data_IF_364548647815
#
_entry.id   IF_364548647815
#
_cell.length_a   1.000
_cell.length_b   1.000
_cell.length_c   1.000
_cell.angle_alpha   90.00
_cell.angle_beta   90.00
_cell.angle_gamma   90.00
#
_symmetry.space_group_name_H-M   'P 1'
#
loop_
_entity.id
_entity.type
_entity.pdbx_description
1 polymer ?
#
# COMPACT_ATOMS: atom_id res chain seq x y z
N UNK A 1 40.82 -49.77 19.11
CA UNK A 1 39.77 -48.93 18.84
C UNK A 1 39.23 -48.97 17.01
N UNK A 2 38.02 -49.42 16.73
CA UNK A 2 36.60 -49.97 17.12
C UNK A 2 36.05 -48.21 17.29
N UNK A 3 35.29 -48.32 16.69
CA UNK A 3 33.92 -48.29 15.63
C UNK A 3 33.91 -47.29 14.76
N UNK A 4 33.38 -48.13 13.47
CA UNK A 4 33.06 -47.20 12.39
C UNK A 4 31.21 -46.67 12.73
N UNK A 5 31.07 -45.82 12.44
CA UNK A 5 29.25 -45.83 12.05
C UNK A 5 29.36 -44.44 11.15
N UNK A 6 28.63 -44.90 9.67
CA UNK A 6 27.95 -44.15 8.71
C UNK A 6 26.82 -45.18 9.17
N UNK A 7 25.75 -44.37 9.06
CA UNK A 7 25.42 -43.84 7.86
C UNK A 7 23.61 -42.74 8.11
N UNK A 8 22.89 -42.13 7.08
CA UNK A 8 21.94 -41.54 6.85
C UNK A 8 21.16 -41.07 7.70
N UNK A 9 20.42 -39.41 7.85
CA UNK A 9 19.65 -38.99 7.85
C UNK A 9 18.42 -38.76 9.09
N UNK A 10 18.37 -37.85 9.62
CA UNK A 10 17.24 -37.28 10.77
C UNK A 10 17.53 -36.14 11.07
N UNK A 11 17.02 -35.06 10.33
CA UNK A 11 15.32 -34.25 10.52
C UNK A 11 15.06 -34.18 8.89
N UNK A 12 14.40 -34.94 8.60
CA UNK A 12 13.20 -34.53 8.12
C UNK A 12 12.19 -33.24 8.25
N UNK A 13 11.55 -32.58 7.87
CA UNK A 13 10.25 -31.77 8.94
C UNK A 13 10.43 -30.85 9.36
N UNK A 14 10.61 -29.26 8.68
CA UNK A 14 9.67 -28.32 9.14
C UNK A 14 8.75 -27.69 7.64
N UNK A 15 8.04 -28.54 7.69
CA UNK A 15 6.37 -28.58 6.34
C UNK A 15 5.71 -27.61 7.79
N UNK A 16 5.89 -26.14 7.56
CA UNK A 16 4.86 -24.91 7.80
C UNK A 16 4.74 -24.44 9.09
N UNK A 17 4.16 -23.59 9.89
CA UNK A 17 3.82 -22.43 9.14
C UNK A 17 4.19 -20.87 9.87
N UNK A 18 4.31 -19.81 9.62
CA UNK A 18 3.19 -18.35 10.26
C UNK A 18 3.71 -16.92 9.40
N UNK A 19 2.92 -16.70 8.61
CA UNK A 19 2.74 -16.03 7.86
C UNK A 19 3.52 -14.82 7.11
N UNK A 20 3.56 -15.61 5.84
CA UNK A 20 3.48 -15.14 4.63
C UNK A 20 2.16 -15.31 4.04
N UNK A 21 1.29 -14.45 4.94
CA UNK A 21 0.00 -14.28 4.32
C UNK A 21 -0.15 -14.43 2.79
N UNK A 22 -0.61 -15.21 1.91
CA UNK A 22 -0.84 -15.29 0.66
C UNK A 22 -1.63 -13.93 0.57
N UNK A 23 -1.51 -13.47 0.05
CA UNK A 23 -2.43 -11.85 -0.68
C UNK A 23 -3.70 -11.96 -1.20
N UNK A 24 -3.74 -13.64 -2.11
CA UNK A 24 -5.16 -13.81 -2.75
C UNK A 24 -5.74 -14.10 -1.97
N UNK A 25 -6.26 -14.82 -0.91
CA UNK A 25 -7.26 -15.57 0.10
C UNK A 25 -8.07 -14.57 0.64
N UNK A 26 -8.34 -13.15 0.71
CA UNK A 26 -9.31 -12.44 0.61
C UNK A 26 -9.70 -11.58 0.08
N UNK A 27 -10.84 -12.41 -0.49
CA UNK A 27 -11.82 -12.16 -1.76
C UNK A 27 -11.97 -11.16 -2.83
N UNK A 28 -10.67 -11.33 -3.65
CA UNK A 28 -10.66 -11.11 -5.16
C UNK A 28 -11.42 -9.57 -5.51
N UNK A 29 -11.31 -8.27 -4.52
CA UNK A 29 -10.94 -7.23 -5.05
C UNK A 29 -9.48 -6.61 -4.85
N UNK A 30 -8.19 -7.07 -5.99
CA UNK A 30 -7.40 -5.70 -5.76
C UNK A 30 -7.96 -4.41 -5.64
N UNK A 31 -6.91 -3.16 -4.84
CA UNK A 31 -7.81 -1.97 -5.11
C UNK A 31 -8.13 -1.46 -6.03
N UNK A 32 -8.71 -0.91 -6.69
CA UNK A 32 -8.98 -0.32 -8.05
C UNK A 32 -8.00 0.92 -8.16
N UNK A 33 -7.47 1.28 -7.75
CA UNK A 33 -6.10 1.90 -7.48
C UNK A 33 -4.73 1.19 -6.69
N UNK A 34 -3.79 0.90 -7.87
CA UNK A 34 -2.47 0.16 -7.50
C UNK A 34 -1.58 1.19 -7.64
N UNK A 35 -0.10 0.96 -7.55
CA UNK A 35 1.06 1.85 -7.70
C UNK A 35 1.27 1.78 -9.28
N UNK A 36 0.48 1.27 -10.42
CA UNK A 36 0.91 1.65 -11.68
C UNK A 36 0.15 2.77 -11.60
N UNK A 37 -0.62 3.62 -11.17
CA UNK A 37 -1.30 4.63 -11.45
C UNK A 37 -0.70 5.64 -10.88
N UNK A 38 0.39 6.20 -9.84
CA UNK A 38 0.86 7.19 -8.99
C UNK A 38 1.68 7.90 -10.45
N UNK A 39 1.02 9.18 -10.12
CA UNK A 39 0.92 10.04 -10.76
C UNK A 39 -0.38 10.96 -11.80
N UNK A 40 -1.35 9.61 -11.84
CA UNK A 40 -2.20 9.95 -12.22
C UNK A 40 -3.28 10.82 -11.42
N UNK A 41 -4.06 11.63 -11.90
CA UNK A 41 -5.25 12.18 -11.25
C UNK A 41 -6.00 11.56 -10.93
N UNK A 42 -6.57 11.60 -9.74
CA UNK A 42 -7.40 10.64 -8.61
C UNK A 42 -8.52 11.59 -8.15
N UNK A 43 -9.64 11.23 -8.14
CA UNK A 43 -11.09 12.10 -7.16
C UNK A 43 -11.05 10.88 -5.78
N UNK A 44 -11.00 11.72 -4.75
CA UNK A 44 -11.13 11.70 -3.43
C UNK A 44 -12.16 11.65 -2.67
N UNK A 45 -12.93 11.10 -2.15
CA UNK A 45 -14.44 10.80 -1.52
C UNK A 45 -15.37 11.26 -2.61
N UNK A 46 -15.38 11.15 -3.93
CA UNK A 46 -16.58 11.98 -5.30
C UNK A 46 -16.58 13.32 -5.38
N UNK A 47 -15.44 13.91 -4.63
CA UNK A 47 -15.50 15.63 -5.29
C UNK A 47 -14.28 15.98 -5.09
N UNK A 48 -12.84 16.01 -4.39
CA UNK A 48 -11.63 16.06 -4.62
C UNK A 48 -10.90 15.70 -5.73
N UNK A 49 -10.31 16.63 -6.29
CA UNK A 49 -9.47 15.84 -7.42
C UNK A 49 -7.69 16.32 -6.76
N UNK A 50 -6.79 15.31 -7.25
CA UNK A 50 -5.41 15.54 -7.00
C UNK A 50 -4.92 14.51 -7.60
N UNK A 51 -3.69 14.51 -7.57
CA UNK A 51 -2.46 13.51 -7.84
C UNK A 51 -2.17 12.69 -7.01
N UNK A 52 -2.27 11.14 -7.53
CA UNK A 52 -1.69 9.97 -6.45
C UNK A 52 -0.52 10.14 -6.32
N UNK A 53 0.24 9.67 -4.79
CA UNK A 53 1.73 10.31 -4.61
C UNK A 53 2.18 9.11 -3.78
N UNK A 54 1.42 8.01 -3.50
CA UNK A 54 1.86 6.98 -2.63
C UNK A 54 0.35 6.00 -2.87
N UNK A 55 0.82 4.85 -3.07
CA UNK A 55 -0.04 3.53 -2.41
C UNK A 55 1.03 2.24 -1.54
N UNK A 56 0.06 1.79 -0.39
CA UNK A 56 0.76 0.87 0.47
C UNK A 56 0.52 1.27 1.83
N UNK A 57 0.50 0.22 2.47
CA UNK A 57 -0.10 0.18 3.94
C UNK A 57 0.80 1.34 4.37
N UNK A 58 0.05 1.68 6.22
CA UNK A 58 1.02 2.66 6.37
C UNK A 58 0.88 2.68 8.06
N UNK A 59 1.82 2.84 8.60
CA UNK A 59 2.04 3.16 10.46
C UNK A 59 0.73 3.10 11.31
N UNK A 60 -0.13 3.79 10.86
CA UNK A 60 -1.33 4.01 11.75
C UNK A 60 -2.58 3.51 11.84
N UNK A 61 -2.81 2.51 10.53
CA UNK A 61 -4.23 2.43 10.62
C UNK A 61 -4.07 0.93 9.27
N UNK A 62 -4.16 -0.13 9.75
CA UNK A 62 -4.65 -1.27 8.69
C UNK A 62 -5.00 -1.11 7.28
N UNK A 63 -4.94 -1.83 6.56
CA UNK A 63 -5.05 -1.88 5.08
C UNK A 63 -4.63 -1.15 4.17
N UNK A 64 -4.82 -0.69 2.75
CA UNK A 64 -4.12 0.03 2.15
C UNK A 64 -4.59 1.34 1.81
N UNK A 65 -3.92 2.41 1.73
CA UNK A 65 -4.35 3.55 1.74
C UNK A 65 -3.37 4.25 0.21
N UNK A 66 -3.89 5.24 0.51
CA UNK A 66 -3.47 6.19 -0.79
C UNK A 66 -3.00 7.65 -0.39
N UNK A 67 -1.66 8.46 -1.06
CA UNK A 67 -1.50 9.67 -0.30
C UNK A 67 -1.90 10.42 -1.78
N UNK A 68 -2.64 11.56 -1.53
CA UNK A 68 -2.93 12.25 -2.78
C UNK A 68 -2.66 13.74 -2.56
N UNK A 69 -2.18 14.12 -3.14
CA UNK A 69 -1.46 15.85 -3.16
C UNK A 69 -2.76 16.94 -4.08
N UNK A 70 -3.11 17.77 -3.52
CA UNK A 70 -3.73 18.85 -4.33
C UNK A 70 -3.36 19.87 -4.36
N UNK A 71 -3.91 20.52 -6.00
CA UNK A 71 -3.37 21.47 -6.31
C UNK A 71 -3.08 22.94 -5.77
N UNK A 72 -4.57 23.15 -4.22
CA UNK A 72 -4.55 23.91 -3.53
C UNK A 72 -3.99 23.54 -1.87
N UNK A 73 -3.85 24.46 -1.22
CA UNK A 73 -3.38 24.18 0.91
C UNK A 73 -4.98 23.19 0.90
N UNK A 74 -5.32 22.31 0.45
CA UNK A 74 -6.61 22.20 1.09
C UNK A 74 -6.72 20.73 1.76
N UNK A 75 -5.59 19.78 1.68
CA UNK A 75 -5.06 19.03 2.71
C UNK A 75 -4.99 18.65 3.94
N UNK A 76 -4.03 18.09 4.18
CA UNK A 76 -4.23 17.92 6.19
C UNK A 76 -2.50 17.87 6.20
N UNK A 77 -1.47 17.05 5.50
CA UNK A 77 0.04 17.65 5.59
C UNK A 77 0.75 17.67 4.50
N UNK A 78 2.06 17.41 4.80
CA UNK A 78 2.90 17.86 3.72
C UNK A 78 3.57 16.24 2.68
N UNK A 79 2.56 15.64 3.10
CA UNK A 79 2.96 13.90 2.80
C UNK A 79 4.11 13.17 3.88
N UNK A 80 3.36 13.73 4.85
CA UNK A 80 4.12 13.03 6.31
C UNK A 80 3.02 12.53 7.22
N UNK A 81 3.19 11.65 8.28
CA UNK A 81 2.00 11.38 9.25
C UNK A 81 2.64 11.02 10.55
N UNK A 82 2.29 11.45 11.59
CA UNK A 82 3.31 11.14 12.79
C UNK A 82 4.55 11.16 12.32
N UNK A 83 5.44 11.97 11.86
CA UNK A 83 6.70 11.46 11.59
C UNK A 83 7.22 10.93 10.53
N UNK A 84 6.47 9.87 10.15
CA UNK A 84 6.93 9.21 9.10
C UNK A 84 6.31 9.53 7.80
N UNK A 85 7.62 9.29 6.85
CA UNK A 85 7.22 9.87 5.09
C UNK A 85 6.55 8.86 3.95
N UNK A 86 5.90 9.69 3.44
CA UNK A 86 5.22 8.45 2.40
C UNK A 86 5.43 8.81 1.21
N UNK A 87 5.19 10.54 0.85
CA UNK A 87 5.72 10.91 -0.01
C UNK A 87 5.72 12.57 0.03
N UNK A 88 6.19 13.49 -1.02
CA UNK A 88 6.44 14.70 -0.78
C UNK A 88 5.73 15.97 -1.33
N UNK A 89 5.21 16.99 -0.94
CA UNK A 89 4.11 17.47 -1.37
C UNK A 89 4.36 18.91 -0.17
N UNK A 90 4.09 19.81 -0.62
CA UNK A 90 3.68 21.57 0.61
C UNK A 90 3.10 21.16 0.89
N UNK A 91 3.09 22.24 2.19
CA UNK A 91 2.15 21.73 3.45
C UNK A 91 0.95 22.43 3.14
N UNK A 92 0.13 21.58 3.80
CA UNK A 92 -1.46 21.31 3.48
C UNK A 92 -1.97 20.39 2.30
N UNK A 93 -1.18 20.39 1.49
CA UNK A 93 -1.40 19.81 -0.37
C UNK A 93 -1.99 18.07 0.07
N UNK A 94 -1.02 17.59 0.90
CA UNK A 94 -1.59 16.51 1.21
C UNK A 94 -2.56 15.52 2.26
N UNK A 95 -3.16 14.47 1.50
CA UNK A 95 -4.04 13.37 2.19
C UNK A 95 -3.54 12.43 2.15
N UNK A 96 -3.72 11.59 3.30
CA UNK A 96 -3.70 10.11 3.25
C UNK A 96 -4.92 9.86 4.01
N UNK A 97 -5.80 9.05 2.85
CA UNK A 97 -6.75 8.07 3.11
C UNK A 97 -7.04 6.96 2.92
N UNK A 98 -8.12 6.06 2.99
CA UNK A 98 -8.15 4.58 2.83
C UNK A 98 -8.36 4.38 1.21
N UNK A 99 -7.56 3.34 0.26
CA UNK A 99 -7.27 3.06 -0.50
C UNK A 99 -8.95 2.91 -1.51
N UNK A 100 -9.64 2.92 -0.91
CA UNK A 100 -11.40 2.68 -1.07
C UNK A 100 -12.30 3.78 -1.10
N UNK A 101 -11.43 4.87 -0.76
CA UNK A 101 -12.19 6.33 -0.82
C UNK A 101 -11.41 7.35 -2.37
N UNK A 102 -10.37 6.27 -2.97
CA UNK A 102 -9.74 7.01 -4.55
C UNK A 102 -10.29 5.86 -5.34
N UNK A 103 -10.89 7.00 -6.24
CA UNK A 103 -11.14 6.41 -7.75
C UNK A 103 -10.17 7.36 -8.85
N UNK A 104 -10.23 6.09 -10.06
CA UNK A 104 -9.48 7.13 -11.17
C UNK A 104 -10.40 8.42 -11.81
N UNK A 105 -9.99 8.99 -12.19
CA UNK A 105 -10.71 10.32 -12.98
C UNK A 105 -11.10 9.40 -14.21
N UNK A 106 -12.51 9.09 -14.65
CA UNK A 106 -12.53 9.30 -16.13
C UNK A 106 -12.05 10.26 -17.04
N UNK A 107 -11.70 9.78 -17.70
CA UNK A 107 -11.51 10.65 -18.83
C UNK A 107 -12.72 10.46 -19.61
N UNK A 108 -13.66 11.65 -19.92
CA UNK A 108 -14.26 11.72 -21.05
C UNK A 108 -13.42 11.50 -22.13
N UNK A 109 -13.52 10.64 -23.13
CA UNK A 109 -13.20 10.60 -24.40
C UNK A 109 -14.24 11.33 -25.08
N UNK A 110 -13.95 12.96 -25.22
CA UNK A 110 -14.58 13.67 -26.71
C UNK A 110 -14.84 12.84 -27.73
#
# INVERSE_FOLDING_TARGET
PCDAYSPTRFFESFDQPKESFSLTEVNGLEPKISKAHLGRRVCVAGHKVGVLRYVGKIELDPGYWCGVEFDDPIGLNDGSARGVRYFVCPPLHGVLVPASKVALVQEEVG
#
